data_IF_771577391927
#
_entry.id   IF_771577391927
#
_cell.length_a   1.000
_cell.length_b   1.000
_cell.length_c   1.000
_cell.angle_alpha   90.00
_cell.angle_beta   90.00
_cell.angle_gamma   90.00
#
_symmetry.space_group_name_H-M   'P 1'
#
loop_
_entity.id
_entity.type
_entity.pdbx_description
1 polymer ?
#
# COMPACT_ATOMS: atom_id res chain seq x y z
N UNK A 1 -9.30 8.24 -3.72
CA UNK A 1 -8.48 7.41 -3.31
C UNK A 1 -8.62 8.25 -1.61
N UNK A 2 -7.83 6.85 -0.44
CA UNK A 2 -8.05 8.20 0.59
C UNK A 2 -6.62 8.74 1.02
N UNK A 3 -6.52 10.12 1.16
CA UNK A 3 -5.58 10.67 1.34
C UNK A 3 -5.07 10.81 2.82
N UNK A 4 -3.39 11.08 3.15
CA UNK A 4 -2.66 11.67 4.15
C UNK A 4 -3.95 12.05 5.19
N UNK A 5 -4.52 13.03 4.67
CA UNK A 5 -5.36 14.04 5.40
C UNK A 5 -6.96 12.91 5.85
N UNK A 6 -7.12 11.93 5.27
CA UNK A 6 -8.08 10.96 5.55
C UNK A 6 -7.92 9.88 6.45
N UNK A 7 -6.66 9.71 6.54
CA UNK A 7 -6.23 8.62 7.95
C UNK A 7 -6.19 9.15 9.19
N UNK A 8 -6.96 10.38 9.57
CA UNK A 8 -7.10 10.46 11.00
C UNK A 8 -8.07 9.41 12.02
N UNK A 9 -7.62 8.89 13.31
CA UNK A 9 -8.06 8.04 13.46
C UNK A 9 -9.45 7.99 14.00
N UNK A 10 -10.11 9.25 14.18
CA UNK A 10 -11.63 9.00 13.78
C UNK A 10 -12.30 8.85 12.64
N UNK A 11 -11.43 9.11 11.28
CA UNK A 11 -12.61 8.90 10.08
C UNK A 11 -11.91 6.76 9.95
N UNK A 12 -10.73 6.57 10.01
CA UNK A 12 -10.51 5.32 10.56
C UNK A 12 -11.53 4.61 11.68
N UNK A 13 -11.98 5.40 12.81
CA UNK A 13 -12.89 4.20 13.77
C UNK A 13 -14.12 4.57 13.46
N UNK A 14 -14.52 5.11 12.32
CA UNK A 14 -16.09 4.88 11.77
C UNK A 14 -16.14 4.11 10.56
N UNK A 15 -15.01 3.97 9.98
CA UNK A 15 -14.76 3.02 8.89
C UNK A 15 -14.94 1.26 9.39
N UNK A 16 -14.31 1.49 10.94
CA UNK A 16 -14.49 0.11 11.12
C UNK A 16 -15.66 0.19 12.23
N UNK A 17 -16.19 0.67 12.59
CA UNK A 17 -17.42 0.68 13.22
C UNK A 17 -18.46 0.09 11.95
N UNK A 18 -18.28 0.82 10.95
CA UNK A 18 -19.13 0.42 9.96
C UNK A 18 -19.20 -1.31 9.12
N UNK A 19 -18.02 -1.59 9.00
CA UNK A 19 -17.36 -2.64 8.62
C UNK A 19 -17.71 -3.77 9.85
N UNK A 20 -17.65 -3.40 11.01
CA UNK A 20 -18.06 -4.67 12.15
C UNK A 20 -19.78 -4.60 12.14
N UNK A 21 -20.64 -3.25 12.01
CA UNK A 21 -21.61 -3.42 11.34
C UNK A 21 -22.38 -4.41 10.40
N UNK A 22 -21.10 -4.08 9.30
CA UNK A 22 -21.75 -4.90 8.20
C UNK A 22 -20.84 -6.87 8.49
N UNK A 23 -20.92 -7.05 9.92
CA UNK A 23 -20.30 -8.15 9.97
C UNK A 23 -18.48 -8.51 9.71
N UNK A 24 -17.80 -7.70 9.37
CA UNK A 24 -16.71 -7.87 8.92
C UNK A 24 -15.71 -7.82 9.96
N UNK A 25 -15.26 -8.67 10.83
CA UNK A 25 -15.23 -8.71 12.71
C UNK A 25 -13.84 -8.55 12.66
N UNK A 26 -12.77 -9.12 11.04
CA UNK A 26 -11.30 -8.78 11.28
C UNK A 26 -10.55 -7.02 11.36
N UNK A 27 -11.55 -6.23 11.08
CA UNK A 27 -11.36 -5.01 11.42
C UNK A 27 -10.44 -4.27 13.10
N UNK A 28 -9.27 -4.06 12.79
CA UNK A 28 -9.07 -3.75 13.86
C UNK A 28 -9.45 -2.54 14.67
N UNK A 29 -9.68 -2.28 16.54
CA UNK A 29 -10.02 -1.52 17.02
C UNK A 29 -9.21 -0.09 16.75
N UNK A 30 -9.26 1.19 17.47
CA UNK A 30 -8.24 2.07 17.41
C UNK A 30 -7.33 1.68 18.63
N UNK A 31 -7.84 0.64 19.86
CA UNK A 31 -7.14 0.43 20.56
C UNK A 31 -6.27 -0.87 20.60
N UNK A 32 -6.92 -1.73 19.56
CA UNK A 32 -5.89 -3.47 18.90
C UNK A 32 -4.65 -2.43 17.87
N UNK A 33 -5.24 -1.73 17.17
CA UNK A 33 -4.02 -0.76 16.26
C UNK A 33 -2.54 -0.10 17.03
N UNK A 34 -3.13 0.84 18.24
CA UNK A 34 -2.78 1.05 19.57
C UNK A 34 -1.76 -0.09 19.95
N UNK A 35 -2.28 -1.02 20.36
CA UNK A 35 -1.70 -2.03 21.50
C UNK A 35 -0.57 -2.87 20.18
N UNK A 36 -0.84 -2.39 18.87
CA UNK A 36 -0.07 -3.46 17.93
C UNK A 36 1.22 -2.45 17.59
N UNK A 37 1.14 -1.44 17.28
CA UNK A 37 2.22 -0.38 17.09
C UNK A 37 2.75 -0.34 18.63
N UNK A 38 2.45 -0.40 19.93
CA UNK A 38 3.33 -0.43 20.55
C UNK A 38 4.14 -1.58 20.83
N UNK A 39 3.74 -2.86 20.48
CA UNK A 39 4.54 -4.01 20.48
C UNK A 39 5.17 -4.41 19.07
N UNK A 40 5.06 -3.61 18.32
CA UNK A 40 5.96 -3.67 17.30
C UNK A 40 7.26 -2.46 17.07
N UNK A 41 6.74 -1.27 18.22
CA UNK A 41 8.00 -0.59 19.06
C UNK A 41 8.98 -1.48 20.03
N UNK A 42 8.45 -2.16 20.90
CA UNK A 42 9.31 -2.45 21.50
C UNK A 42 10.61 -3.08 21.09
N UNK A 43 10.44 -3.40 19.47
CA UNK A 43 11.57 -4.14 18.85
C UNK A 43 12.22 -3.13 18.00
N UNK A 44 11.89 -2.02 17.96
CA UNK A 44 12.84 -0.81 17.72
C UNK A 44 13.67 0.13 18.71
N UNK A 45 14.65 0.22 18.72
CA UNK A 45 15.19 0.94 19.51
C UNK A 45 15.09 2.51 19.86
N UNK A 46 14.55 3.15 20.98
CA UNK A 46 14.77 4.31 21.09
C UNK A 46 15.60 5.10 21.00
N UNK A 47 15.61 6.07 19.69
CA UNK A 47 16.89 6.94 20.04
C UNK A 47 17.38 6.39 18.41
N UNK A 48 17.29 5.75 17.99
CA UNK A 48 17.80 5.39 16.57
C UNK A 48 17.08 5.96 15.56
N UNK A 49 17.68 6.25 13.70
CA UNK A 49 16.58 6.36 13.11
C UNK A 49 15.97 5.13 12.70
N UNK A 50 14.45 5.05 11.86
CA UNK A 50 13.70 4.25 11.60
C UNK A 50 13.61 4.43 10.27
N UNK A 51 13.36 3.04 9.94
CA UNK A 51 13.20 3.58 7.93
C UNK A 51 11.98 2.42 7.59
N UNK A 52 11.03 2.78 6.77
CA UNK A 52 10.24 1.90 6.38
C UNK A 52 10.28 1.46 5.26
N UNK A 53 10.17 0.47 4.53
CA UNK A 53 10.19 -0.01 3.41
C UNK A 53 9.37 -0.59 2.59
N UNK A 54 8.99 0.37 1.17
CA UNK A 54 8.07 0.27 0.40
C UNK A 54 8.61 -0.96 -0.72
N UNK A 55 8.31 -1.68 -1.10
CA UNK A 55 8.67 -3.09 -2.20
C UNK A 55 9.47 -2.26 -3.02
N UNK A 56 10.36 -3.16 -3.73
CA UNK A 56 11.42 -3.25 -4.64
C UNK A 56 12.14 -1.82 -4.85
N UNK A 57 12.51 -1.06 -3.86
CA UNK A 57 13.27 0.00 -4.59
C UNK A 57 13.45 1.57 -3.58
N UNK A 58 11.81 1.69 -2.40
CA UNK A 58 11.96 2.65 -1.62
C UNK A 58 12.19 2.57 -0.11
N UNK A 59 12.92 3.17 0.52
CA UNK A 59 12.83 2.99 1.39
C UNK A 59 12.87 4.79 2.62
N UNK A 60 11.67 5.08 3.12
CA UNK A 60 12.00 5.92 3.58
C UNK A 60 12.38 6.39 4.82
N UNK A 61 13.39 7.48 5.47
CA UNK A 61 13.91 7.65 6.59
C UNK A 61 12.91 8.22 7.48
N UNK A 62 12.90 8.04 8.81
CA UNK A 62 11.95 8.76 10.06
C UNK A 62 13.30 9.31 10.65
N UNK A 63 12.82 10.67 11.13
CA UNK A 63 13.80 10.96 11.92
C UNK A 63 13.02 10.57 13.32
N UNK A 64 14.46 10.50 14.24
CA UNK A 64 14.29 9.57 15.57
C UNK A 64 12.69 10.08 16.28
N UNK A 65 12.42 11.37 16.36
CA UNK A 65 11.67 12.15 17.00
C UNK A 65 10.29 12.13 16.09
N UNK A 66 10.17 11.49 15.09
CA UNK A 66 8.85 11.15 14.43
C UNK A 66 8.16 10.05 14.40
N UNK A 67 9.58 8.99 14.50
CA UNK A 67 8.97 7.75 14.59
C UNK A 67 7.85 7.61 14.86
N UNK A 68 7.20 8.05 15.87
CA UNK A 68 6.11 7.14 17.06
C UNK A 68 5.00 8.50 16.01
N UNK A 69 5.09 9.15 15.53
CA UNK A 69 3.79 10.20 14.86
C UNK A 69 3.50 8.97 13.40
N UNK A 70 4.58 9.12 12.76
CA UNK A 70 4.63 8.43 11.68
C UNK A 70 4.12 7.43 11.46
N UNK A 71 4.65 6.32 12.08
CA UNK A 71 4.46 5.35 12.45
C UNK A 71 2.40 4.81 12.16
N UNK A 72 2.32 5.58 13.68
CA UNK A 72 0.78 5.55 13.73
C UNK A 72 -0.11 5.98 12.92
N UNK A 73 0.51 6.88 12.20
CA UNK A 73 -0.38 7.22 10.68
C UNK A 73 -0.12 5.68 9.50
N UNK A 74 1.01 5.50 9.44
CA UNK A 74 0.71 3.96 8.44
C UNK A 74 0.18 3.06 9.37
N UNK A 75 -0.21 3.32 10.60
CA UNK A 75 -0.63 1.68 11.06
C UNK A 75 -2.39 1.83 10.92
N UNK A 76 -2.29 2.94 11.18
CA UNK A 76 -4.39 3.02 10.25
C UNK A 76 -4.41 3.23 9.34
N UNK A 77 -3.57 2.72 8.42
CA UNK A 77 -3.56 3.19 6.79
C UNK A 77 -3.12 1.34 6.56
N UNK A 78 -2.35 0.45 7.21
CA UNK A 78 -2.09 -0.47 6.81
C UNK A 78 -2.46 -1.80 7.68
N UNK A 79 -2.62 -1.46 9.17
CA UNK A 79 -3.26 -2.47 10.24
C UNK A 79 -4.02 -2.50 10.72
N UNK A 80 -5.60 -1.92 9.40
CA UNK A 80 -6.75 -1.90 9.00
C UNK A 80 -7.70 -3.10 9.47
N UNK A 81 -7.43 -4.43 8.73
CA UNK A 81 -8.07 -5.49 8.49
C UNK A 81 -7.19 -6.16 9.19
N UNK A 82 -6.03 -6.50 10.10
CA UNK A 82 -5.18 -7.51 10.49
C UNK A 82 -4.50 -8.23 9.15
N UNK A 83 -4.61 -8.19 8.09
CA UNK A 83 -4.48 -8.86 7.44
C UNK A 83 -2.79 -9.10 6.79
N UNK A 84 -2.12 -7.64 7.41
CA UNK A 84 -0.79 -7.74 7.55
C UNK A 84 -0.11 -7.90 9.00
N UNK A 85 1.07 -8.32 9.29
CA UNK A 85 1.85 -7.93 9.81
C UNK A 85 3.22 -7.39 9.87
N UNK A 86 3.64 -6.63 10.84
CA UNK A 86 4.51 -5.53 11.16
C UNK A 86 5.98 -6.36 11.29
N UNK A 87 6.96 -6.27 10.55
CA UNK A 87 8.38 -7.10 10.77
C UNK A 87 9.23 -5.51 10.54
N UNK A 88 10.19 -5.65 11.16
CA UNK A 88 11.46 -5.02 11.51
C UNK A 88 12.73 -6.07 10.33
N UNK A 89 12.87 -5.72 9.74
CA UNK A 89 13.76 -6.70 8.37
C UNK A 89 14.97 -5.80 8.18
N UNK A 90 16.50 -6.15 8.35
CA UNK A 90 17.71 -5.57 7.88
C UNK A 90 17.55 -5.62 6.55
N UNK A 91 17.84 -4.38 5.84
CA UNK A 91 17.53 -3.92 4.63
C UNK A 91 18.77 -3.60 3.75
N UNK A 92 19.39 -3.55 2.65
CA UNK A 92 20.43 -2.71 2.01
C UNK A 92 19.53 -2.23 1.21
N UNK A 93 20.53 -0.80 1.71
CA UNK A 93 20.46 0.49 0.37
C UNK A 93 21.47 0.22 -0.66
N UNK A 94 21.19 1.06 -1.40
CA UNK A 94 21.75 0.95 -2.66
C UNK A 94 23.13 1.73 -2.59
N UNK A 95 23.34 2.74 -1.19
CA UNK A 95 24.50 3.23 -0.95
C UNK A 95 25.62 1.66 -0.46
N UNK A 96 24.99 0.83 -0.11
CA UNK A 96 25.70 -0.15 0.43
C UNK A 96 25.74 -0.12 2.42
N UNK A 97 24.67 0.65 2.95
CA UNK A 97 24.71 1.00 4.12
C UNK A 97 23.44 -0.45 4.46
N UNK A 98 23.56 -1.21 5.06
CA UNK A 98 22.28 -2.09 5.81
C UNK A 98 21.55 -1.42 7.45
N UNK A 99 20.51 -0.87 6.83
CA UNK A 99 19.63 -0.64 7.83
C UNK A 99 18.46 -1.43 8.38
N UNK A 100 17.90 -0.94 9.49
CA UNK A 100 16.69 -1.97 10.13
C UNK A 100 15.29 -1.22 9.56
N UNK A 101 14.21 -2.14 8.52
CA UNK A 101 13.23 -1.37 8.08
C UNK A 101 12.18 -1.96 8.76
N UNK A 102 11.04 -0.85 9.25
CA UNK A 102 9.60 -1.55 9.16
C UNK A 102 9.03 -1.70 7.83
N UNK A 103 8.56 -3.52 7.44
CA UNK A 103 7.26 -3.61 6.42
C UNK A 103 5.99 -4.25 7.14
N UNK A 104 5.50 -4.57 5.93
CA UNK A 104 4.14 -4.77 6.09
C UNK A 104 3.80 -6.01 5.52
N UNK A 105 3.78 -7.56 5.72
CA UNK A 105 4.03 -8.69 5.06
C UNK A 105 2.93 -9.47 5.65
N UNK A 106 2.10 -9.83 3.94
CA UNK A 106 0.74 -10.63 4.59
C UNK A 106 1.04 -11.79 5.78
N UNK A 107 -0.22 -11.82 6.30
CA UNK A 107 -0.83 -12.98 7.15
C UNK A 107 -1.41 -14.25 6.33
N UNK A 108 -0.47 -15.15 6.00
CA UNK A 108 -1.05 -16.04 5.04
C UNK A 108 -1.96 -17.30 5.48
N UNK A 109 -2.22 -17.09 6.68
CA UNK A 109 -3.42 -17.36 7.21
C UNK A 109 -4.77 -16.69 7.81
N UNK A 110 -4.85 -15.66 7.13
CA UNK A 110 -5.73 -14.46 6.96
C UNK A 110 -6.82 -14.93 5.96
N UNK A 111 -8.07 -14.77 6.53
CA UNK A 111 -9.21 -15.15 6.18
C UNK A 111 -9.05 -13.97 4.24
N UNK A 112 -8.70 -13.18 4.58
CA UNK A 112 -8.63 -12.36 3.04
C UNK A 112 -7.33 -12.76 2.30
N UNK A 113 -6.51 -13.64 2.37
CA UNK A 113 -5.43 -14.46 1.92
C UNK A 113 -5.63 -15.03 0.69
N UNK A 114 -5.65 -14.33 -0.60
CA UNK A 114 -6.27 -15.28 -1.87
C UNK A 114 -5.02 -16.66 -1.77
N UNK A 115 -3.91 -16.74 -1.20
CA UNK A 115 -2.93 -17.87 -1.58
C UNK A 115 -2.31 -17.62 -2.84
N UNK A 116 -1.78 -18.77 -3.33
CA UNK A 116 -1.20 -19.17 -4.38
C UNK A 116 -2.42 -18.66 -6.17
N UNK A 117 -2.39 -16.99 -6.20
CA UNK A 117 -2.96 -17.03 -7.33
C UNK A 117 -2.25 -17.52 -8.61
N UNK A 118 -2.85 -17.82 -9.35
CA UNK A 118 -2.21 -18.04 -10.73
C UNK A 118 -2.08 -16.51 -11.96
N UNK A 119 -0.95 -16.19 -12.51
CA UNK A 119 -1.01 -14.58 -12.99
C UNK A 119 -2.30 -14.81 -13.89
N UNK A 120 -2.98 -15.76 -14.39
CA UNK A 120 -4.42 -15.57 -14.80
C UNK A 120 -5.21 -14.76 -14.22
N UNK A 121 -5.45 -15.34 -13.13
CA UNK A 121 -6.67 -15.24 -11.95
C UNK A 121 -6.36 -13.89 -11.42
N UNK A 122 -4.66 -13.83 -11.18
CA UNK A 122 -4.79 -12.46 -10.80
C UNK A 122 -5.03 -11.55 -11.32
N UNK A 123 -4.44 -11.77 -13.13
CA UNK A 123 -4.87 -10.20 -13.87
C UNK A 123 -6.43 -10.51 -13.96
N UNK A 124 -7.00 -11.17 -14.53
CA UNK A 124 -8.84 -11.42 -14.41
C UNK A 124 -9.09 -10.81 -13.21
N UNK A 125 -8.79 -10.97 -12.06
CA UNK A 125 -9.82 -10.22 -10.44
C UNK A 125 -9.36 -9.10 -10.85
N UNK A 126 -7.93 -8.42 -10.90
CA UNK A 126 -7.41 -7.33 -11.39
C UNK A 126 -8.33 -6.32 -12.48
N UNK A 127 -8.08 -6.76 -13.12
CA UNK A 127 -9.35 -6.04 -14.61
C UNK A 127 -10.64 -5.45 -14.28
N UNK A 128 -11.42 -6.41 -13.74
CA UNK A 128 -12.57 -6.45 -13.51
C UNK A 128 -12.91 -6.22 -12.18
N UNK A 129 -12.21 -6.47 -11.12
CA UNK A 129 -12.97 -5.78 -9.30
C UNK A 129 -12.60 -4.57 -9.60
N UNK A 130 -13.79 -3.86 -8.67
CA UNK A 130 -14.08 -2.56 -8.32
C UNK A 130 -14.24 -2.28 -6.58
N UNK A 131 -13.82 -1.88 -6.12
CA UNK A 131 -13.91 -1.19 -4.65
C UNK A 131 -14.22 0.07 -4.23
N UNK A 132 -14.73 0.26 -3.02
CA UNK A 132 -15.11 1.80 -2.69
C UNK A 132 -13.98 2.69 -3.64
N UNK A 133 -13.02 2.43 -3.73
CA UNK A 133 -11.38 3.12 -3.51
C UNK A 133 -11.27 2.90 -5.50
N UNK A 134 -12.22 2.41 -6.35
CA UNK A 134 -11.96 2.40 -7.34
C UNK A 134 -11.80 1.34 -8.13
N UNK A 135 -11.31 1.30 -9.61
CA UNK A 135 -11.03 -0.08 -9.77
C UNK A 135 -9.73 -0.71 -9.69
N UNK A 136 -9.80 -2.17 -9.67
CA UNK A 136 -8.40 -2.81 -9.15
C UNK A 136 -7.00 -2.03 -10.21
N UNK A 137 -7.12 -2.29 -11.77
CA UNK A 137 -6.55 -2.45 -12.65
C UNK A 137 -6.11 -0.73 -12.43
N UNK A 138 -6.82 -0.03 -11.86
CA UNK A 138 -6.40 1.80 -12.21
C UNK A 138 -5.16 1.50 -11.07
N UNK A 139 -4.75 1.24 -10.20
CA UNK A 139 -4.24 1.24 -9.04
C UNK A 139 -2.94 0.42 -9.20
N UNK A 140 -3.08 -1.15 -9.93
CA UNK A 140 -2.14 -1.33 -10.59
C UNK A 140 -1.39 -0.68 -12.06
N UNK A 141 -2.03 0.04 -12.80
CA UNK A 141 -1.56 1.01 -13.66
C UNK A 141 -0.78 2.10 -13.29
N UNK A 142 -1.11 2.85 -12.29
CA UNK A 142 -0.69 3.97 -11.54
C UNK A 142 0.58 3.85 -10.59
N UNK A 143 0.46 2.28 -9.83
CA UNK A 143 2.24 1.99 -9.48
C UNK A 143 2.92 1.77 -10.01
N UNK A 144 2.62 1.04 -11.38
CA UNK A 144 3.83 0.76 -12.39
C UNK A 144 4.09 1.61 -12.95
N UNK A 145 3.15 3.02 -13.40
CA UNK A 145 3.90 4.59 -13.83
C UNK A 145 4.96 4.71 -12.79
N UNK A 146 4.46 4.72 -11.89
CA UNK A 146 5.19 5.62 -10.38
C UNK A 146 6.45 4.92 -10.34
N UNK A 147 6.60 3.18 -10.32
CA UNK A 147 7.68 2.59 -10.24
C UNK A 147 8.96 2.69 -11.01
N UNK A 148 8.40 3.33 -12.66
CA UNK A 148 9.00 3.28 -13.83
C UNK A 148 9.57 4.46 -13.75
N UNK A 149 9.03 5.31 -13.61
CA UNK A 149 9.37 6.77 -13.12
C UNK A 149 10.40 6.79 -12.07
N UNK A 150 11.02 5.98 -11.20
CA UNK A 150 11.84 5.89 -9.99
C UNK A 150 12.95 4.72 -10.37
N UNK A 151 13.15 4.45 -11.50
CA UNK A 151 13.88 3.59 -12.67
C UNK A 151 13.75 1.98 -11.44
N UNK A 152 12.16 1.72 -11.51
CA UNK A 152 12.43 0.64 -10.74
C UNK A 152 11.86 -0.71 -11.76
N UNK A 153 11.81 -1.53 -11.89
CA UNK A 153 11.20 -2.44 -13.09
C UNK A 153 11.10 -3.80 -12.52
N UNK A 154 9.65 -4.18 -12.48
CA UNK A 154 9.58 -5.48 -11.97
C UNK A 154 8.73 -6.37 -12.83
N UNK A 155 9.07 -7.31 -14.08
CA UNK A 155 8.72 -8.28 -14.44
C UNK A 155 7.30 -8.70 -14.40
N UNK A 156 7.28 -9.04 -13.13
CA UNK A 156 5.75 -9.75 -12.37
C UNK A 156 4.67 -8.38 -12.82
N UNK A 157 4.96 -7.35 -12.33
CA UNK A 157 3.85 -5.96 -12.28
C UNK A 157 3.42 -5.83 -13.69
N UNK A 158 4.98 -6.22 -14.77
CA UNK A 158 4.69 -5.59 -16.14
C UNK A 158 3.72 -6.83 -17.14
N UNK A 159 4.13 -7.61 -16.71
CA UNK A 159 3.43 -9.14 -17.41
C UNK A 159 1.75 -8.95 -16.35
N UNK A 160 1.30 -8.46 -15.73
CA UNK A 160 0.10 -8.36 -14.92
C UNK A 160 -0.39 -7.33 -15.76
N UNK A 161 -0.03 -6.57 -15.94
CA UNK A 161 -0.75 -5.17 -16.86
C UNK A 161 -0.88 -5.71 -18.45
N UNK A 162 0.20 -6.48 -18.89
CA UNK A 162 -0.27 -6.66 -20.33
C UNK A 162 -1.33 -7.25 -20.60
N UNK A 163 -1.39 -8.45 -19.48
CA UNK A 163 -2.55 -9.52 -19.28
C UNK A 163 -3.98 -9.08 -19.01
N UNK A 164 -3.96 -7.60 -17.94
CA UNK A 164 -5.08 -6.97 -17.60
C UNK A 164 -5.25 -6.18 -18.79
N UNK A 165 -4.67 -5.94 -19.35
CA UNK A 165 -5.04 -4.46 -20.73
C UNK A 165 -5.40 -5.30 -21.83
N UNK A 166 -4.97 -6.54 -22.12
CA UNK A 166 -5.67 -7.90 -23.30
C UNK A 166 -6.98 -8.34 -22.56
N UNK A 167 -7.30 -8.17 -21.26
CA UNK A 167 -8.56 -8.92 -20.85
C UNK A 167 -9.95 -7.93 -20.84
N UNK A 168 -9.36 -6.45 -20.63
CA UNK A 168 -10.33 -4.96 -21.04
C UNK A 168 -10.51 -4.69 -22.60
N UNK A 169 -9.74 -5.33 -23.62
CA UNK A 169 -9.88 -5.12 -24.29
C UNK A 169 -8.98 -3.91 -25.04
N UNK A 170 -7.94 -3.57 -24.23
CA UNK A 170 -7.43 -2.40 -24.66
C UNK A 170 -6.05 -2.65 -25.01
N UNK A 171 -6.10 -3.74 -26.41
CA UNK A 171 -4.94 -4.17 -27.01
C UNK A 171 -4.57 -2.78 -27.90
N UNK A 172 -3.21 -2.54 -27.58
CA UNK A 172 -2.24 -1.56 -28.24
C UNK A 172 -3.20 0.04 -28.66
N UNK A 173 -2.51 1.09 -27.73
CA UNK A 173 -2.08 2.24 -28.37
C UNK A 173 -3.49 3.18 -28.81
N UNK A 174 -3.95 4.04 -27.34
CA UNK A 174 -4.09 5.26 -27.86
C UNK A 174 -3.73 6.10 -26.80
N UNK A 175 -2.61 6.74 -27.37
CA UNK A 175 -2.55 8.33 -26.46
C UNK A 175 -3.51 9.44 -26.18
N UNK A 176 -3.49 9.48 -24.81
CA UNK A 176 -4.66 10.62 -24.89
C UNK A 176 -3.85 11.81 -25.82
N UNK A 177 -4.74 12.98 -25.71
CA UNK A 177 -4.35 14.38 -26.62
C UNK A 177 -3.90 15.26 -25.41
N UNK A 178 -2.87 15.89 -25.42
CA UNK A 178 -2.54 16.42 -24.63
C UNK A 178 -3.29 17.58 -23.66
N UNK A 179 -3.47 17.96 -22.34
CA UNK A 179 -4.38 19.07 -21.89
C UNK A 179 -4.39 20.26 -23.17
N UNK A 180 -5.36 20.64 -23.64
CA UNK A 180 -5.28 22.10 -23.76
C UNK A 180 -5.44 22.77 -22.90
N UNK A 181 -4.51 23.75 -23.41
CA UNK A 181 -4.31 25.60 -22.22
C UNK A 181 -6.02 25.71 -22.45
N UNK A 182 -6.38 26.28 -21.82
CA UNK A 182 -7.09 27.81 -21.77
C UNK A 182 -6.36 28.99 -20.65
N UNK A 183 -5.49 29.42 -21.12
CA UNK A 183 -5.21 30.81 -21.07
C UNK A 183 -6.46 31.70 -21.40
N UNK A 184 -6.50 32.80 -20.80
CA UNK A 184 -8.04 33.77 -20.34
C UNK A 184 -7.92 34.70 -22.07
N UNK A 185 -9.06 35.34 -22.25
CA UNK A 185 -9.87 36.59 -22.79
C UNK A 185 -11.10 36.43 -22.29
N UNK A 186 -11.72 37.76 -21.78
CA UNK A 186 -11.79 38.88 -22.03
C UNK A 186 -12.50 39.39 -20.57
#
# INVERSE_FOLDING_TARGET
MLTREDLTSERIDQIVADAHKAGYDFFLTSEQRAASLAAALQRYQPGEEAWVFAYEGIAYRLAPHQVSSELAILWNREMLSNVYQARWVPTQLRDGRTVTAVTFVVDTAHCQYCGDLSMERAAHHIAFAEGRRGACRDYLFNTAEHTRSLGIHDPYIEDLMERVATLRGDAAGASAPAAAELAGEA
#
